data_IF_823815201109
#
_entry.id   IF_823815201109
#
_cell.length_a   1.000
_cell.length_b   1.000
_cell.length_c   1.000
_cell.angle_alpha   90.00
_cell.angle_beta   90.00
_cell.angle_gamma   90.00
#
_symmetry.space_group_name_H-M   'P 1'
#
loop_
_entity.id
_entity.type
_entity.pdbx_description
1 polymer ?
#
# COMPACT_ATOMS: atom_id res chain seq x y z
N UNK A 1 12.55 -7.44 21.94
CA UNK A 1 11.23 -6.50 21.87
C UNK A 1 11.43 -5.71 20.49
N UNK A 2 10.70 -5.78 19.47
CA UNK A 2 10.32 -5.17 18.41
C UNK A 2 10.51 -3.49 18.44
N UNK A 3 11.20 -3.20 17.42
CA UNK A 3 11.03 -2.07 17.51
C UNK A 3 9.70 -0.85 16.67
N UNK A 4 9.43 0.23 17.81
CA UNK A 4 8.67 0.91 16.93
C UNK A 4 8.69 2.61 17.37
N UNK A 5 8.53 2.87 16.38
CA UNK A 5 8.91 4.34 16.00
C UNK A 5 7.76 5.58 17.45
N UNK A 6 8.41 6.42 17.51
CA UNK A 6 8.25 7.04 18.41
C UNK A 6 6.75 8.04 17.98
N UNK A 7 6.55 8.31 16.51
CA UNK A 7 5.78 9.01 16.03
C UNK A 7 4.65 8.09 15.76
N UNK A 8 4.38 6.73 16.25
CA UNK A 8 3.21 5.54 15.53
C UNK A 8 1.89 5.85 16.97
N UNK A 9 0.95 6.60 16.18
CA UNK A 9 -0.01 7.17 17.74
C UNK A 9 -1.38 6.25 17.05
N UNK A 10 -1.21 5.18 16.23
CA UNK A 10 -2.29 3.87 16.60
C UNK A 10 -1.47 2.83 17.30
N UNK A 11 -3.09 1.96 17.42
CA UNK A 11 -3.08 1.55 18.56
C UNK A 11 -2.54 0.23 17.50
N UNK A 12 -1.40 -0.17 17.61
CA UNK A 12 -0.96 -1.68 17.01
C UNK A 12 -0.22 -3.09 17.93
N UNK A 13 -0.25 -3.95 16.91
CA UNK A 13 -0.46 -5.24 18.14
C UNK A 13 1.30 -5.33 18.32
N UNK A 14 1.86 -6.15 19.58
CA UNK A 14 2.95 -6.25 19.71
C UNK A 14 3.98 -7.01 18.66
N UNK A 15 3.30 -7.70 17.98
CA UNK A 15 4.22 -8.43 16.99
C UNK A 15 4.62 -7.94 15.63
N UNK A 16 3.82 -7.15 15.88
CA UNK A 16 4.04 -5.40 14.41
C UNK A 16 5.46 -4.53 14.62
N UNK A 17 6.17 -4.68 13.68
CA UNK A 17 7.61 -3.48 13.99
C UNK A 17 7.17 -2.52 12.97
N UNK A 18 7.46 -1.43 14.02
CA UNK A 18 7.36 0.19 12.90
C UNK A 18 8.47 0.84 13.25
N UNK A 19 9.50 0.72 12.05
CA UNK A 19 11.00 1.39 12.18
C UNK A 19 10.68 3.41 12.10
N UNK A 20 11.92 3.32 12.17
CA UNK A 20 12.84 4.54 13.27
C UNK A 20 11.92 5.64 11.76
N UNK A 21 11.89 7.03 12.16
CA UNK A 21 10.80 7.67 10.96
C UNK A 21 9.41 8.02 10.59
N UNK A 22 8.72 6.47 10.59
CA UNK A 22 7.70 6.28 10.53
C UNK A 22 6.33 7.36 11.25
N UNK A 23 5.78 7.99 10.19
CA UNK A 23 4.13 8.65 11.07
C UNK A 23 3.30 7.85 11.02
N UNK A 24 2.24 7.40 12.23
CA UNK A 24 1.25 6.50 11.74
C UNK A 24 0.09 7.28 12.31
N UNK A 25 -0.90 7.71 11.65
CA UNK A 25 -2.18 8.53 12.57
C UNK A 25 -3.40 7.79 13.59
N UNK A 26 -3.31 7.98 14.41
CA UNK A 26 -4.18 6.98 15.69
C UNK A 26 -5.03 6.35 15.39
N UNK A 27 -5.65 6.58 14.00
CA UNK A 27 -7.22 5.56 13.76
C UNK A 27 -6.70 4.92 12.64
N UNK A 28 -5.23 4.81 11.73
CA UNK A 28 -5.02 3.52 11.16
C UNK A 28 -4.82 2.30 11.99
N UNK A 29 -5.34 1.31 11.34
CA UNK A 29 -5.94 -0.14 11.74
C UNK A 29 -4.61 -1.15 11.19
N UNK A 30 -3.91 -1.48 11.57
CA UNK A 30 -2.37 -2.45 11.51
C UNK A 30 -2.74 -3.53 12.21
N UNK A 31 -2.67 -4.91 11.26
CA UNK A 31 -3.04 -6.45 11.75
C UNK A 31 -1.35 -6.98 12.32
N UNK A 32 -1.41 -7.98 12.62
CA UNK A 32 0.07 -8.67 13.38
C UNK A 32 0.85 -9.14 12.47
N UNK A 33 1.96 -9.40 13.04
CA UNK A 33 3.37 -9.77 11.95
C UNK A 33 3.33 -8.51 11.34
N UNK A 34 2.88 -7.06 10.77
CA UNK A 34 3.70 -6.64 10.14
C UNK A 34 4.98 -5.92 10.59
N UNK A 35 5.84 -5.85 8.83
CA UNK A 35 7.15 -4.66 9.18
C UNK A 35 6.99 -3.54 8.11
N UNK A 36 6.58 -2.75 9.01
CA UNK A 36 6.91 -1.12 8.34
C UNK A 36 7.69 -0.62 8.51
N UNK A 37 8.47 -0.40 7.44
CA UNK A 37 10.21 -0.05 7.17
C UNK A 37 9.90 1.92 7.39
N UNK A 38 11.24 2.13 7.61
CA UNK A 38 11.28 3.51 7.90
C UNK A 38 10.62 4.37 6.61
N UNK A 39 10.86 5.67 7.26
CA UNK A 39 10.23 6.88 6.18
C UNK A 39 8.62 6.13 5.87
N UNK A 40 8.05 5.55 6.25
CA UNK A 40 6.54 5.90 6.15
C UNK A 40 5.55 6.53 6.64
N UNK A 41 4.76 7.30 5.89
CA UNK A 41 3.26 7.77 6.38
C UNK A 41 1.95 7.05 5.86
N UNK A 42 1.13 6.60 7.26
CA UNK A 42 0.09 6.10 7.16
C UNK A 42 -0.75 7.08 7.55
N UNK A 43 -2.08 7.40 7.30
CA UNK A 43 -3.04 7.86 7.82
C UNK A 43 -4.13 7.18 8.28
N UNK A 44 -5.40 8.18 8.45
CA UNK A 44 -6.31 7.79 9.46
C UNK A 44 -7.06 6.63 9.01
N UNK A 45 -7.68 6.55 7.91
CA UNK A 45 -8.91 5.72 7.39
C UNK A 45 -7.90 4.49 6.41
N UNK A 46 -6.95 4.15 6.71
CA UNK A 46 -6.16 2.98 6.18
C UNK A 46 -6.30 1.71 7.01
N UNK A 47 -6.51 0.31 6.16
CA UNK A 47 -6.33 -0.91 7.04
C UNK A 47 -5.42 -1.82 6.21
N UNK A 48 -4.23 -2.01 7.28
CA UNK A 48 -3.67 -2.93 6.77
C UNK A 48 -3.59 -4.24 8.11
N UNK A 49 -3.90 -5.44 6.82
CA UNK A 49 -3.97 -6.59 7.20
C UNK A 49 -2.82 -7.46 8.36
N UNK A 50 -2.93 -8.79 7.92
CA UNK A 50 -1.73 -9.53 8.75
C UNK A 50 -0.71 -9.82 7.70
N UNK A 51 0.55 -9.87 8.24
CA UNK A 51 1.83 -10.83 7.67
C UNK A 51 2.10 -9.61 6.67
N UNK A 52 1.61 -8.06 6.94
CA UNK A 52 2.46 -6.97 5.21
C UNK A 52 3.46 -6.70 5.87
N UNK A 53 4.50 -6.72 4.34
CA UNK A 53 5.47 -6.43 4.78
C UNK A 53 5.46 -4.44 3.78
N UNK A 54 5.53 -3.63 4.46
CA UNK A 54 6.07 -2.19 3.24
C UNK A 54 7.38 -1.72 3.48
N UNK A 55 8.00 -1.46 2.57
CA UNK A 55 9.41 -0.95 2.53
C UNK A 55 9.37 0.14 2.45
N UNK A 56 10.77 1.11 3.24
CA UNK A 56 10.65 2.27 3.18
C UNK A 56 10.46 3.54 2.03
N UNK A 57 9.96 4.97 2.43
CA UNK A 57 9.36 5.54 2.08
C UNK A 57 8.21 5.83 1.19
N UNK A 58 7.57 4.42 1.80
CA UNK A 58 5.70 4.34 1.17
C UNK A 58 5.01 5.56 2.23
N UNK A 59 3.99 6.14 1.53
CA UNK A 59 3.04 6.62 1.85
C UNK A 59 1.53 5.94 1.56
N UNK A 60 0.85 5.82 2.71
CA UNK A 60 -0.78 5.22 2.42
C UNK A 60 -1.30 6.24 2.75
N UNK A 61 -2.11 6.91 1.96
CA UNK A 61 -3.34 7.66 2.14
C UNK A 61 -4.52 7.22 2.87
N UNK A 62 -5.37 7.95 3.10
CA UNK A 62 -7.14 7.29 3.12
C UNK A 62 -7.69 6.86 2.17
N UNK A 63 -8.28 5.80 2.57
CA UNK A 63 -9.21 5.30 1.46
C UNK A 63 -8.33 3.51 1.35
N UNK A 64 -7.17 3.52 1.47
CA UNK A 64 -6.58 2.17 1.25
C UNK A 64 -6.34 1.14 1.76
N UNK A 65 -6.68 0.02 1.49
CA UNK A 65 -6.92 -1.22 2.29
C UNK A 65 -5.55 -2.24 1.84
N UNK A 66 -5.24 -2.53 2.27
CA UNK A 66 -4.26 -3.62 2.44
C UNK A 66 -4.67 -5.01 2.77
N UNK A 67 -4.72 -6.22 2.51
CA UNK A 67 -4.72 -7.03 3.03
C UNK A 67 -3.66 -8.26 3.18
N UNK A 68 -4.06 -8.65 3.86
CA UNK A 68 -2.77 -10.06 4.46
C UNK A 68 -1.79 -10.52 3.29
N UNK A 69 -0.78 -10.71 4.12
CA UNK A 69 0.27 -11.42 3.19
C UNK A 69 0.53 -10.76 2.00
N UNK A 70 0.74 -9.37 1.95
CA UNK A 70 0.90 -8.67 0.91
C UNK A 70 2.41 -7.62 1.02
N UNK A 71 2.81 -7.73 -0.02
CA UNK A 71 4.35 -6.89 0.10
C UNK A 71 4.63 -5.47 -0.69
N UNK A 72 4.69 -4.45 -0.26
CA UNK A 72 4.71 -3.41 -0.75
C UNK A 72 6.17 -3.12 -0.74
N UNK A 73 6.61 -2.34 -2.03
CA UNK A 73 8.41 -2.27 -2.77
C UNK A 73 8.28 -0.80 -1.96
N UNK A 74 9.55 -0.66 -1.71
CA UNK A 74 10.41 0.90 -1.21
C UNK A 74 9.45 1.61 -2.59
N UNK A 75 9.36 2.73 -1.79
CA UNK A 75 9.19 4.58 -2.71
C UNK A 75 7.97 4.40 -3.55
N UNK A 76 7.40 3.29 -3.46
CA UNK A 76 5.81 2.57 -4.05
C UNK A 76 4.61 3.84 -3.99
N UNK A 77 4.38 4.69 -4.84
CA UNK A 77 3.65 5.82 -4.69
C UNK A 77 1.82 5.22 -4.69
N UNK A 78 1.13 5.19 -3.83
CA UNK A 78 0.06 5.39 -3.95
C UNK A 78 -1.04 6.78 -4.32
N UNK A 79 -1.76 7.15 -4.77
CA UNK A 79 -2.75 8.03 -5.00
C UNK A 79 -4.10 8.17 -4.71
N UNK A 80 -5.21 8.83 -4.39
CA UNK A 80 -6.51 8.77 -3.65
C UNK A 80 -7.43 9.83 -4.42
N UNK A 81 -6.91 10.81 -4.83
CA UNK A 81 -7.57 11.90 -5.96
C UNK A 81 -7.27 12.07 -7.48
N UNK A 82 -8.14 11.11 -8.06
CA UNK A 82 -7.80 10.92 -9.44
C UNK A 82 -8.11 12.91 -10.26
N UNK A 83 -8.36 13.36 -9.58
CA UNK A 83 -8.38 14.65 -10.29
C UNK A 83 -7.59 16.14 -9.46
N UNK A 84 -6.63 15.79 -8.99
CA UNK A 84 -5.97 16.96 -8.03
C UNK A 84 -6.35 18.33 -8.47
N UNK A 85 -6.18 19.03 -7.42
CA UNK A 85 -6.81 20.13 -7.48
C UNK A 85 -6.40 21.54 -6.16
N UNK A 86 -5.85 22.01 -6.05
CA UNK A 86 -5.38 22.79 -4.60
C UNK A 86 -7.02 22.74 -4.57
N UNK A 87 -7.11 22.86 -3.11
CA UNK A 87 -8.57 23.39 -2.12
C UNK A 87 -9.80 23.12 -3.26
N UNK A 88 -9.78 21.98 -3.74
CA UNK A 88 -11.01 21.36 -4.39
C UNK A 88 -12.37 21.07 -3.70
N UNK A 89 -13.32 22.05 -3.59
CA UNK A 89 -14.38 21.42 -2.00
C UNK A 89 -15.26 20.49 -2.93
N UNK A 90 -15.06 19.71 -4.24
CA UNK A 90 -15.74 18.68 -4.47
C UNK A 90 -15.24 17.59 -4.92
N UNK A 91 -13.68 17.32 -3.70
CA UNK A 91 -12.66 16.23 -4.06
C UNK A 91 -14.18 14.93 -3.39
N UNK A 92 -13.32 13.65 -4.27
CA UNK A 92 -14.08 12.66 -3.96
C UNK A 92 -13.11 11.82 -3.52
N UNK A 93 -12.75 10.86 -2.43
CA UNK A 93 -11.96 9.62 -2.01
C UNK A 93 -12.42 8.41 -3.06
N UNK A 94 -11.33 8.26 -3.59
CA UNK A 94 -11.07 7.16 -4.73
C UNK A 94 -10.70 6.11 -3.79
N UNK A 95 -11.31 4.77 -2.82
CA UNK A 95 -10.51 3.75 -2.05
C UNK A 95 -9.97 2.72 -3.50
N UNK A 96 -8.98 2.76 -3.03
CA UNK A 96 -7.47 1.11 -3.67
C UNK A 96 -7.52 0.33 -2.66
N UNK A 97 -7.44 -0.77 -3.43
CA UNK A 97 -7.45 -1.95 -2.49
C UNK A 97 -6.43 -3.05 -3.52
N UNK A 98 -5.15 -3.32 -2.46
CA UNK A 98 -4.56 -4.36 -2.69
C UNK A 98 -4.56 -6.09 -1.58
N UNK A 99 -5.19 -6.39 -2.40
CA UNK A 99 -5.41 -7.87 -2.35
C UNK A 99 -5.01 -9.03 -1.93
N UNK A 100 -5.24 -9.68 -0.68
CA UNK A 100 -4.00 -10.96 -0.40
C UNK A 100 -2.95 -11.58 -1.52
N UNK A 101 -1.89 -11.58 -0.71
CA UNK A 101 -1.05 -12.09 -1.17
C UNK A 101 -0.23 -11.50 -2.60
N UNK A 102 -0.87 -9.95 -2.44
CA UNK A 102 -0.12 -8.92 -3.91
C UNK A 102 1.03 -8.88 -3.55
N UNK A 103 1.82 -8.58 -4.58
CA UNK A 103 3.00 -7.73 -4.12
C UNK A 103 3.82 -6.59 -5.12
N UNK A 104 3.80 -5.63 -5.08
CA UNK A 104 3.95 -4.29 -5.50
C UNK A 104 5.85 -4.33 -5.85
N UNK A 105 5.97 -3.89 -6.90
CA UNK A 105 7.59 -3.66 -6.91
C UNK A 105 7.92 -2.26 -6.73
N UNK A 106 9.28 -1.77 -6.47
CA UNK A 106 9.85 -1.15 -6.06
C UNK A 106 9.54 0.40 -7.10
N UNK A 107 9.02 1.63 -6.83
CA UNK A 107 8.80 2.78 -7.34
C UNK A 107 7.95 2.63 -8.48
N UNK A 108 6.83 1.53 -7.97
CA UNK A 108 5.47 1.87 -8.75
C UNK A 108 4.59 2.81 -8.25
N UNK A 109 3.94 2.84 -9.37
CA UNK A 109 2.30 4.37 -9.05
C UNK A 109 1.56 3.43 -8.95
N UNK A 110 0.82 3.31 -8.19
CA UNK A 110 -0.79 3.13 -7.95
C UNK A 110 -1.58 4.21 -8.31
N UNK A 111 -2.37 4.30 -9.12
CA UNK A 111 -3.59 5.18 -9.05
C UNK A 111 -4.82 4.58 -8.15
N UNK A 112 -5.45 5.58 -7.88
CA UNK A 112 -6.72 5.60 -6.99
C UNK A 112 -7.89 4.78 -7.54
N UNK A 113 -8.91 4.25 -6.70
CA UNK A 113 -9.69 3.74 -7.03
C UNK A 113 -9.70 2.54 -8.07
N UNK A 114 -8.44 1.78 -8.02
CA UNK A 114 -7.85 0.45 -8.45
C UNK A 114 -7.99 -0.61 -7.12
N UNK A 115 -8.34 -1.89 -7.88
CA UNK A 115 -7.81 -3.19 -7.34
C UNK A 115 -7.04 -4.13 -7.78
N UNK A 116 -5.87 -4.22 -7.12
CA UNK A 116 -5.06 -5.19 -7.48
C UNK A 116 -5.70 -6.46 -6.78
N UNK A 117 -5.64 -7.81 -7.64
CA UNK A 117 -6.23 -8.81 -7.31
C UNK A 117 -5.37 -9.90 -6.52
N UNK A 118 -5.80 -10.77 -5.47
CA UNK A 118 -5.00 -11.72 -4.92
C UNK A 118 -3.88 -12.30 -5.87
N UNK A 119 -3.23 -12.10 -5.19
CA UNK A 119 -1.65 -13.03 -5.83
C UNK A 119 -1.20 -12.15 -7.07
N UNK A 120 -1.77 -10.85 -7.71
CA UNK A 120 -1.08 -10.66 -8.20
C UNK A 120 0.22 -9.83 -8.18
N UNK A 121 1.24 -9.44 -8.74
CA UNK A 121 1.94 -9.14 -9.03
C UNK A 121 2.43 -7.40 -9.58
N UNK A 122 2.91 -6.29 -9.53
CA UNK A 122 3.21 -5.52 -10.36
C UNK A 122 4.57 -5.28 -10.29
N UNK A 123 5.39 -5.14 -11.88
CA UNK A 123 6.61 -5.11 -11.53
C UNK A 123 7.07 -3.91 -11.34
N UNK A 124 8.56 -3.67 -10.72
CA UNK A 124 8.97 -2.16 -10.78
C UNK A 124 9.00 -1.33 -11.34
N UNK A 125 8.52 -0.15 -10.67
CA UNK A 125 8.46 0.78 -11.85
C UNK A 125 7.47 1.08 -12.66
N UNK A 126 6.98 0.55 -12.54
CA UNK A 126 5.01 0.56 -13.19
C UNK A 126 4.30 1.53 -12.76
N UNK A 127 3.48 2.15 -13.90
CA UNK A 127 2.28 2.69 -13.52
C UNK A 127 0.62 2.13 -13.79
N UNK A 128 0.41 1.90 -12.43
CA UNK A 128 -0.93 1.09 -12.48
C UNK A 128 -1.96 2.24 -12.93
N UNK A 129 -2.72 1.92 -13.72
CA UNK A 129 -3.66 3.07 -14.32
C UNK A 129 -5.35 2.31 -14.15
N UNK A 130 -5.57 0.87 -14.18
CA UNK A 130 -6.88 0.02 -13.86
C UNK A 130 -6.62 -1.16 -12.73
N UNK A 131 -7.58 -2.06 -13.23
CA UNK A 131 -7.33 -2.96 -12.04
C UNK A 131 -6.65 -3.84 -12.86
N UNK A 132 -5.89 -4.83 -11.37
CA UNK A 132 -5.54 -5.90 -11.95
C UNK A 132 -5.84 -7.38 -11.93
N UNK A 133 -6.65 -8.28 -12.20
CA UNK A 133 -6.50 -9.40 -12.02
C UNK A 133 -5.96 -10.23 -10.88
N UNK A 134 -6.59 -11.26 -10.55
CA UNK A 134 -5.83 -12.07 -9.26
C UNK A 134 -4.97 -13.33 -10.26
N UNK A 135 -3.76 -13.65 -9.46
CA UNK A 135 -2.59 -14.23 -10.40
C UNK A 135 -2.24 -13.89 -11.62
N UNK A 136 -2.13 -12.32 -11.83
CA UNK A 136 -1.71 -11.99 -13.14
C UNK A 136 -0.02 -11.28 -12.52
N UNK A 137 0.64 -11.26 -13.48
CA UNK A 137 1.79 -10.37 -13.55
C UNK A 137 1.70 -9.06 -14.28
N UNK A 138 1.85 -7.64 -14.22
CA UNK A 138 1.83 -6.32 -14.74
C UNK A 138 3.19 -6.29 -14.70
N UNK A 139 3.27 -5.31 -15.39
CA UNK A 139 4.71 -4.35 -16.02
C UNK A 139 4.42 -3.63 -16.88
N UNK A 140 5.70 -2.24 -16.45
CA UNK A 140 5.22 -0.81 -17.88
C UNK A 140 4.22 0.10 -16.86
N UNK A 141 4.75 1.22 -17.95
CA UNK A 141 4.01 2.52 -17.53
C UNK A 141 3.36 2.85 -19.47
N UNK A 142 1.65 2.85 -19.73
CA UNK A 142 1.14 2.64 -18.14
C UNK A 142 1.01 0.98 -18.41
N UNK A 143 0.91 0.14 -17.06
CA UNK A 143 0.78 -1.17 -16.90
C UNK A 143 0.23 -1.93 -17.84
N UNK A 144 1.07 -3.13 -18.11
CA UNK A 144 -0.29 -4.16 -19.11
C UNK A 144 0.45 -5.67 -18.62
N UNK A 145 -0.68 -6.67 -18.60
CA UNK A 145 -0.64 -7.95 -18.51
C UNK A 145 0.76 -8.36 -19.43
N UNK A 146 1.48 -9.23 -18.69
CA UNK A 146 2.55 -10.01 -19.06
C UNK A 146 2.08 -11.19 -18.88
N UNK A 147 1.95 -12.12 -18.08
CA UNK A 147 2.02 -13.72 -17.66
C UNK A 147 0.71 -13.76 -16.50
N UNK A 148 0.14 -14.81 -16.66
CA UNK A 148 -0.45 -15.81 -15.15
C UNK A 148 0.91 -15.80 -14.20
N UNK A 149 0.45 -16.11 -13.17
CA UNK A 149 1.94 -16.15 -12.14
C UNK A 149 1.26 -17.82 -11.53
N UNK A 150 2.00 -18.56 -11.71
CA UNK A 150 2.11 -20.34 -11.21
C UNK A 150 2.44 -20.00 -9.49
N UNK A 151 1.21 -20.56 -8.59
CA UNK A 151 0.96 -20.28 -7.42
C UNK A 151 0.95 -21.85 -6.96
#
# INVERSE_FOLDING_TARGET
MLFRSTECLASVPESTNIWQFCVILPKAQIGENCNICSHCFIENDVHIGNNVTIKCGVQVWDGITIEDNVQIGANVTFTNDKYPRAKNPNWVLEKTVIKRGASIGAGSTIGCGITIGENAMIGMGSVVTKDVPAGELWFGNPAKFVRKIEV
#
